data_IF_318852214041
#
_entry.id   IF_318852214041
#
_cell.length_a   1.000
_cell.length_b   1.000
_cell.length_c   1.000
_cell.angle_alpha   90.00
_cell.angle_beta   90.00
_cell.angle_gamma   90.00
#
_symmetry.space_group_name_H-M   'P 1'
#
loop_
_entity.id
_entity.type
_entity.pdbx_description
1 polymer ?
#
# COMPACT_ATOMS: atom_id res chain seq x y z
N UNK A 1 -2.16 -10.53 -22.92
CA UNK A 1 -1.93 -9.47 -23.38
C UNK A 1 -3.49 -8.13 -22.72
N UNK A 2 -4.30 -8.87 -21.86
CA UNK A 2 -5.53 -7.80 -21.55
C UNK A 2 -5.05 -6.51 -20.72
N UNK A 3 -3.94 -6.73 -19.74
CA UNK A 3 -3.48 -5.50 -19.24
C UNK A 3 -2.96 -4.55 -20.37
N UNK A 4 -2.44 -4.89 -21.38
CA UNK A 4 -2.02 -3.77 -22.46
C UNK A 4 -2.83 -3.34 -23.00
N UNK A 5 -3.98 -4.33 -23.68
CA UNK A 5 -5.40 -3.87 -23.94
C UNK A 5 -6.00 -2.67 -23.08
N UNK A 6 -5.81 -3.03 -21.97
CA UNK A 6 -7.14 -1.93 -20.79
C UNK A 6 -5.85 -0.84 -20.44
N UNK A 7 -4.68 -0.91 -20.56
CA UNK A 7 -3.67 0.54 -20.77
C UNK A 7 -3.26 1.33 -21.83
N UNK A 8 -3.45 0.29 -23.35
CA UNK A 8 -3.73 1.26 -24.31
C UNK A 8 -4.34 2.71 -24.37
N UNK A 9 -5.60 2.78 -23.71
CA UNK A 9 -6.04 4.11 -23.95
C UNK A 9 -5.17 4.85 -23.40
N UNK A 10 -5.03 4.90 -22.27
CA UNK A 10 -3.73 5.89 -21.58
C UNK A 10 -2.38 5.79 -22.12
N UNK A 11 -2.10 4.66 -22.86
CA UNK A 11 -0.57 4.81 -23.60
C UNK A 11 -0.45 5.39 -24.78
N UNK A 12 -1.35 5.10 -25.37
CA UNK A 12 -1.48 5.00 -26.85
C UNK A 12 -3.00 6.23 -27.30
N UNK A 13 -3.51 7.38 -26.61
CA UNK A 13 -4.62 7.97 -26.84
C UNK A 13 -5.31 7.97 -27.99
N UNK A 14 -4.44 7.99 -29.50
CA UNK A 14 -4.90 7.95 -30.64
C UNK A 14 -5.61 6.64 -31.22
N UNK A 15 -5.11 5.78 -30.24
CA UNK A 15 -5.62 4.61 -30.87
C UNK A 15 -6.92 3.89 -30.34
N UNK A 16 -8.08 4.23 -30.95
CA UNK A 16 -9.46 3.71 -30.58
C UNK A 16 -9.87 2.32 -30.50
N UNK A 17 -9.10 1.45 -29.70
CA UNK A 17 -9.22 0.63 -29.53
C UNK A 17 -10.18 0.01 -28.22
N UNK A 18 -11.68 -0.22 -28.57
CA UNK A 18 -12.80 -0.36 -27.42
C UNK A 18 -12.50 -1.92 -27.55
N UNK A 19 -12.42 -2.11 -26.07
CA UNK A 19 -12.42 -3.37 -25.41
C UNK A 19 -13.65 -4.01 -25.67
N UNK A 20 -13.66 -5.67 -26.22
CA UNK A 20 -15.08 -6.36 -26.27
C UNK A 20 -15.68 -6.94 -25.49
N UNK A 21 -16.34 -7.18 -25.35
CA UNK A 21 -17.43 -7.93 -24.36
C UNK A 21 -16.45 -9.07 -23.56
N UNK A 22 -15.85 -10.12 -24.68
CA UNK A 22 -14.87 -11.13 -24.18
C UNK A 22 -13.56 -10.03 -23.11
N UNK A 23 -13.11 -9.23 -23.93
CA UNK A 23 -11.81 -8.70 -23.02
C UNK A 23 -12.26 -8.22 -21.69
N UNK A 24 -13.58 -7.40 -21.70
CA UNK A 24 -14.63 -7.54 -20.03
C UNK A 24 -14.59 -8.77 -19.17
N UNK A 25 -15.11 -9.93 -19.74
CA UNK A 25 -14.95 -10.93 -18.69
C UNK A 25 -13.83 -11.58 -18.28
N UNK A 26 -12.44 -10.89 -18.88
CA UNK A 26 -10.88 -11.50 -18.11
C UNK A 26 -10.75 -11.06 -17.10
N UNK A 27 -11.10 -11.37 -15.70
CA UNK A 27 -10.19 -10.78 -14.71
C UNK A 27 -8.86 -11.44 -14.64
N UNK A 28 -7.68 -10.47 -14.72
CA UNK A 28 -6.88 -10.97 -14.18
C UNK A 28 -6.48 -11.28 -13.04
N UNK A 29 -5.18 -12.45 -12.87
CA UNK A 29 -5.44 -13.24 -11.55
C UNK A 29 -4.98 -12.66 -10.16
N UNK A 30 -3.87 -11.15 -10.75
CA UNK A 30 -3.27 -10.33 -10.11
C UNK A 30 -4.22 -9.52 -9.23
N UNK A 31 -5.09 -9.21 -9.88
CA UNK A 31 -6.19 -8.04 -9.69
C UNK A 31 -7.22 -9.34 -8.75
N UNK A 32 -7.53 -10.25 -9.22
CA UNK A 32 -8.45 -11.19 -8.34
C UNK A 32 -7.65 -11.33 -6.74
N UNK A 33 -6.74 -11.43 -6.88
CA UNK A 33 -6.07 -11.40 -5.60
C UNK A 33 -5.86 -10.29 -4.74
N UNK A 34 -5.52 -9.15 -5.44
CA UNK A 34 -5.49 -7.68 -4.85
C UNK A 34 -6.83 -7.57 -4.26
N UNK A 35 -7.99 -7.57 -4.91
CA UNK A 35 -9.51 -7.30 -4.27
C UNK A 35 -9.84 -8.22 -3.25
N UNK A 36 -9.23 -9.66 -3.37
CA UNK A 36 -9.07 -10.53 -2.60
C UNK A 36 -8.79 -10.08 -0.98
N UNK A 37 -7.73 -9.59 -1.28
CA UNK A 37 -6.47 -8.93 0.05
C UNK A 37 -7.51 -7.91 0.53
N UNK A 38 -8.38 -7.39 -0.11
CA UNK A 38 -9.01 -6.35 0.57
C UNK A 38 -10.55 -6.52 0.59
N UNK A 39 -10.64 -8.25 0.51
CA UNK A 39 -12.13 -8.59 1.30
C UNK A 39 -13.46 -8.40 -0.30
N UNK A 40 -12.77 -8.18 -0.71
CA UNK A 40 -13.87 -7.76 -2.25
C UNK A 40 -13.55 -9.06 -3.30
N UNK A 41 -15.20 -10.09 -2.80
CA UNK A 41 -15.30 -11.36 -3.34
C UNK A 41 -16.24 -10.37 -5.04
N UNK A 42 -15.31 -10.19 -6.17
CA UNK A 42 -15.53 -9.86 -7.50
C UNK A 42 -15.96 -11.24 -8.69
N UNK A 43 -16.77 -11.26 -9.29
CA UNK A 43 -17.18 -11.89 -10.37
C UNK A 43 -16.63 -11.16 -11.76
N UNK A 44 -15.76 -12.31 -12.63
CA UNK A 44 -15.35 -11.11 -13.94
C UNK A 44 -16.23 -10.79 -14.45
N UNK A 45 -17.88 -11.50 -14.67
CA UNK A 45 -18.65 -10.47 -15.40
C UNK A 45 -18.86 -9.42 -15.16
N UNK A 46 -18.96 -8.79 -13.54
CA UNK A 46 -19.13 -7.38 -13.40
C UNK A 46 -17.63 -6.51 -13.14
N UNK A 47 -16.66 -7.04 -13.59
CA UNK A 47 -15.55 -6.43 -13.83
C UNK A 47 -15.49 -5.37 -15.15
N UNK A 48 -15.67 -3.76 -14.58
CA UNK A 48 -15.88 -3.09 -15.34
C UNK A 48 -14.37 -1.78 -15.41
N UNK A 49 -13.87 -1.19 -15.92
CA UNK A 49 -13.19 -0.11 -15.91
C UNK A 49 -12.89 0.86 -14.58
N UNK A 50 -13.72 1.24 -14.07
CA UNK A 50 -13.41 1.61 -12.81
C UNK A 50 -12.78 0.31 -11.51
N UNK A 51 -14.02 -0.62 -11.66
CA UNK A 51 -13.01 -1.67 -11.19
C UNK A 51 -11.54 -2.05 -10.83
N UNK A 52 -11.18 -2.10 -12.26
CA UNK A 52 -9.75 -2.29 -12.82
C UNK A 52 -9.14 -0.87 -12.47
N UNK A 53 -9.04 0.22 -12.27
CA UNK A 53 -8.64 1.43 -12.27
C UNK A 53 -8.57 1.65 -10.71
N UNK A 54 -9.46 1.09 -9.96
CA UNK A 54 -9.11 1.12 -8.33
C UNK A 54 -8.72 -0.41 -8.25
N UNK A 55 -8.56 -1.07 -8.47
CA UNK A 55 -7.51 -2.50 -8.18
C UNK A 55 -6.19 -1.97 -8.60
N UNK A 56 -5.89 -1.40 -9.42
CA UNK A 56 -4.66 -0.59 -9.92
C UNK A 56 -4.22 0.05 -8.77
N UNK A 57 -4.68 1.30 -8.74
CA UNK A 57 -4.43 2.34 -7.62
C UNK A 57 -3.91 1.45 -6.43
N UNK A 58 -5.12 0.48 -5.83
CA UNK A 58 -4.47 0.00 -4.47
C UNK A 58 -3.39 -0.83 -4.70
N UNK A 59 -3.09 -1.67 -5.81
CA UNK A 59 -1.98 -1.94 -6.04
C UNK A 59 -0.87 -1.34 -5.67
N UNK A 60 -0.89 0.20 -6.70
CA UNK A 60 0.42 0.90 -6.41
C UNK A 60 0.56 1.67 -5.19
N UNK A 61 -0.50 1.67 -4.25
CA UNK A 61 -0.43 1.96 -3.03
C UNK A 61 -0.15 0.95 -2.22
N UNK A 62 0.34 -0.31 -2.53
CA UNK A 62 0.90 -1.34 -1.33
C UNK A 62 1.93 -1.54 -2.18
N UNK A 63 2.76 -1.39 -3.38
CA UNK A 63 4.05 -1.11 -4.03
C UNK A 63 4.87 -0.14 -3.32
N UNK A 64 3.98 0.99 -3.24
CA UNK A 64 4.44 2.49 -2.97
C UNK A 64 5.12 2.16 -1.27
N UNK A 65 3.98 1.30 -0.39
CA UNK A 65 4.44 1.39 0.93
C UNK A 65 5.22 0.19 1.32
N UNK A 66 5.73 -0.88 0.67
CA UNK A 66 6.19 -2.02 0.57
C UNK A 66 7.41 -1.71 0.03
N UNK A 67 7.40 -0.76 -0.95
CA UNK A 67 8.63 -0.15 -1.03
C UNK A 67 9.92 0.40 -0.15
N UNK A 68 8.82 1.25 0.52
CA UNK A 68 9.31 1.73 1.89
C UNK A 68 9.46 0.80 3.12
N UNK A 69 9.13 -0.44 3.44
CA UNK A 69 9.09 -0.95 4.25
C UNK A 69 10.54 -1.42 5.10
N UNK A 70 11.08 -1.59 4.13
CA UNK A 70 12.88 -2.15 4.39
C UNK A 70 13.81 -1.09 4.74
N UNK A 71 13.22 -0.37 3.77
CA UNK A 71 14.30 1.48 3.80
C UNK A 71 13.91 1.55 5.49
N UNK A 72 12.55 1.64 5.43
CA UNK A 72 12.05 1.81 7.39
C UNK A 72 12.57 1.12 8.42
N UNK A 73 12.55 0.04 7.96
CA UNK A 73 13.12 -0.93 8.86
C UNK A 73 14.65 -0.85 9.58
N UNK A 74 15.57 -0.53 7.97
CA UNK A 74 16.88 -0.22 8.55
C UNK A 74 16.92 0.99 9.32
N UNK A 75 16.27 1.98 8.85
CA UNK A 75 16.14 3.03 9.38
C UNK A 75 15.86 3.41 11.33
N UNK A 76 15.10 2.04 11.43
CA UNK A 76 14.61 2.08 12.98
C UNK A 76 15.72 1.64 13.30
N UNK A 77 16.09 0.00 12.89
CA UNK A 77 17.75 -0.56 13.30
C UNK A 77 19.02 0.53 13.58
N UNK A 78 19.08 1.46 12.49
CA UNK A 78 19.90 2.20 12.76
C UNK A 78 20.14 3.55 13.83
N UNK A 79 18.76 3.80 14.35
CA UNK A 79 18.51 4.69 14.95
C UNK A 79 17.94 3.71 16.42
N UNK A 80 17.94 2.64 16.46
CA UNK A 80 17.90 2.15 17.70
C UNK A 80 19.15 2.01 18.26
N UNK A 81 20.39 1.42 16.85
CA UNK A 81 21.38 1.37 17.29
C UNK A 81 22.25 2.71 18.07
N UNK A 82 21.71 4.08 17.69
CA UNK A 82 22.38 4.89 18.08
C UNK A 82 21.49 5.33 19.29
N UNK A 83 20.57 4.49 19.64
CA UNK A 83 20.26 4.64 21.35
C UNK A 83 20.30 3.71 22.14
N UNK A 84 20.77 2.73 21.89
CA UNK A 84 20.84 1.39 22.71
C UNK A 84 22.42 1.13 22.78
N UNK A 85 23.17 2.23 22.58
CA UNK A 85 24.77 1.63 22.65
C UNK A 85 24.80 2.92 24.12
N UNK A 86 25.28 2.51 25.44
CA UNK A 86 25.23 1.48 26.34
C UNK A 86 24.75 1.80 27.55
N UNK A 87 23.57 1.50 28.28
CA UNK A 87 23.27 0.73 29.22
C UNK A 87 21.91 -0.06 29.47
N UNK A 88 21.08 -1.23 28.62
CA UNK A 88 20.58 -1.60 28.96
C UNK A 88 20.36 -2.76 27.48
N UNK A 89 20.53 -3.93 28.29
CA UNK A 89 20.37 -5.63 27.33
C UNK A 89 19.25 -5.38 26.26
N UNK A 90 19.16 -4.71 25.06
CA UNK A 90 17.95 -5.13 23.98
C UNK A 90 18.15 -6.60 23.81
N UNK A 91 16.52 -7.22 24.45
CA UNK A 91 15.97 -8.48 23.74
C UNK A 91 15.54 -8.03 22.45
N UNK A 92 15.50 -8.47 21.67
CA UNK A 92 15.12 -8.51 19.90
C UNK A 92 13.84 -9.40 20.53
N UNK A 93 12.74 -8.42 20.21
CA UNK A 93 11.14 -9.41 20.15
C UNK A 93 10.48 -9.55 19.66
N UNK A 94 9.86 -10.16 18.48
CA UNK A 94 8.86 -11.04 18.17
C UNK A 94 7.58 -9.85 17.50
N UNK A 95 7.79 -8.75 17.86
CA UNK A 95 6.52 -7.27 17.53
C UNK A 95 6.44 -7.15 16.24
N UNK A 96 5.29 -7.43 16.03
CA UNK A 96 4.84 -6.57 14.61
C UNK A 96 4.57 -4.85 14.78
N UNK A 97 4.99 -4.67 16.03
CA UNK A 97 5.35 -2.99 15.98
C UNK A 97 6.40 -2.87 15.44
N UNK A 98 6.64 -1.57 15.02
CA UNK A 98 8.10 -1.42 14.18
C UNK A 98 8.78 -0.81 14.97
N UNK A 99 8.19 -0.17 16.28
CA UNK A 99 8.72 0.39 17.62
C UNK A 99 7.73 0.52 18.65
N UNK A 100 8.77 -0.10 19.57
CA UNK A 100 7.38 0.16 21.00
C UNK A 100 7.27 1.68 21.73
N UNK A 101 5.84 1.81 21.89
CA UNK A 101 6.03 3.31 22.46
C UNK A 101 7.16 3.78 23.38
N UNK A 102 7.31 3.60 24.13
CA UNK A 102 8.59 3.66 24.82
C UNK A 102 9.59 4.43 24.11
N UNK A 103 10.48 3.46 22.83
CA UNK A 103 11.37 3.94 21.98
C UNK A 103 10.94 5.46 21.42
N UNK A 104 9.63 5.13 20.59
CA UNK A 104 9.32 6.08 19.84
C UNK A 104 8.77 7.54 20.55
N UNK A 105 8.64 7.19 21.96
CA UNK A 105 8.72 8.34 23.07
C UNK A 105 10.22 9.23 23.32
N UNK A 106 11.01 8.44 23.31
CA UNK A 106 12.78 8.38 23.76
C UNK A 106 13.04 9.48 22.26
N UNK A 107 12.57 8.74 20.95
CA UNK A 107 12.98 9.03 19.53
C UNK A 107 12.62 11.33 19.59
N UNK A 108 11.13 10.90 20.18
CA UNK A 108 10.95 12.73 20.31
C UNK A 108 11.50 13.36 21.07
N UNK A 109 11.74 12.95 22.37
CA UNK A 109 12.74 13.72 23.21
C UNK A 109 14.01 14.03 22.74
N UNK A 110 14.24 13.57 22.09
CA UNK A 110 15.79 13.32 21.18
C UNK A 110 16.26 14.09 20.02
N UNK A 111 14.93 14.41 19.58
CA UNK A 111 14.90 14.65 18.43
C UNK A 111 15.87 16.01 17.67
N UNK A 112 16.48 16.63 18.58
CA UNK A 112 17.74 17.79 18.63
C UNK A 112 19.19 16.73 17.98
N UNK A 113 19.14 15.40 18.38
CA UNK A 113 20.16 14.70 18.61
C UNK A 113 20.64 13.84 17.42
N UNK A 114 19.14 14.04 16.62
CA UNK A 114 19.11 13.53 14.92
C UNK A 114 19.11 14.39 13.87
N UNK A 115 19.30 15.87 14.06
CA UNK A 115 18.91 17.15 12.94
C UNK A 115 20.08 17.13 11.99
N UNK A 116 21.16 16.85 12.31
CA UNK A 116 22.15 16.77 11.34
C UNK A 116 22.62 15.47 10.75
N UNK A 117 21.54 14.03 11.65
CA UNK A 117 22.26 12.70 10.89
C UNK A 117 21.12 11.91 10.15
N UNK A 118 20.08 12.57 10.50
CA UNK A 118 19.18 12.29 9.47
C UNK A 118 18.65 12.97 8.12
N UNK A 119 19.00 13.05 7.01
CA UNK A 119 18.84 13.96 5.73
C UNK A 119 17.12 14.09 5.72
N UNK A 120 16.23 14.86 6.34
CA UNK A 120 15.25 15.77 6.80
C UNK A 120 14.30 15.56 5.46
N UNK A 121 15.08 15.99 4.48
CA UNK A 121 14.46 16.29 3.14
C UNK A 121 13.81 14.75 2.52
N UNK A 122 14.78 13.99 2.65
CA UNK A 122 14.36 12.25 2.11
C UNK A 122 13.56 12.02 2.52
N UNK A 123 13.45 11.72 4.25
CA UNK A 123 12.47 11.39 5.22
C UNK A 123 10.90 11.62 4.79
N UNK A 124 11.35 13.23 4.93
CA UNK A 124 10.15 13.86 4.59
C UNK A 124 9.12 13.37 3.40
N UNK A 125 9.90 13.43 2.25
CA UNK A 125 9.71 12.76 1.16
C UNK A 125 8.58 11.23 1.07
N UNK A 126 9.72 10.42 1.30
CA UNK A 126 9.50 8.98 1.80
C UNK A 126 7.79 9.28 2.73
N UNK A 127 7.75 9.83 3.76
CA UNK A 127 6.65 9.74 4.58
C UNK A 127 5.36 10.44 4.15
N UNK A 128 5.48 11.26 3.04
CA UNK A 128 4.43 11.86 2.75
C UNK A 128 3.95 11.25 1.30
N UNK A 129 4.64 10.26 0.47
CA UNK A 129 4.34 9.06 -0.34
C UNK A 129 3.57 8.25 0.15
N UNK A 130 4.13 7.67 1.45
CA UNK A 130 3.70 6.42 2.14
C UNK A 130 1.77 7.35 2.68
N UNK A 131 2.06 8.02 3.17
CA UNK A 131 0.58 9.10 3.91
C UNK A 131 0.00 9.18 3.01
N UNK A 132 0.18 9.70 1.60
CA UNK A 132 -0.29 10.22 0.44
C UNK A 132 -0.42 8.67 -0.29
N UNK A 133 -0.16 7.38 -0.27
CA UNK A 133 -0.32 6.47 -0.65
C UNK A 133 -1.91 5.73 0.22
N UNK A 134 -1.75 5.43 1.63
CA UNK A 134 -2.53 4.75 2.55
C UNK A 134 -3.85 5.94 2.29
N UNK A 135 -3.53 7.19 2.54
CA UNK A 135 -5.32 7.91 1.94
C UNK A 135 -5.80 7.66 0.94
N UNK A 136 -5.17 7.85 -0.89
CA UNK A 136 -5.75 7.04 -1.93
C UNK A 136 -6.24 6.00 -1.61
N UNK A 137 -5.33 4.53 -1.27
CA UNK A 137 -6.00 3.62 -0.93
C UNK A 137 -7.27 3.42 -0.16
N UNK A 138 -7.18 4.14 1.14
CA UNK A 138 -8.22 4.10 1.72
C UNK A 138 -9.56 4.82 1.24
N UNK A 139 -9.50 5.56 0.54
CA UNK A 139 -10.62 6.45 -0.30
C UNK A 139 -11.08 5.48 -1.36
N UNK A 140 -9.91 4.41 -1.60
CA UNK A 140 -10.19 3.18 -3.02
C UNK A 140 -11.54 2.13 -3.06
N UNK A 141 -11.01 1.83 -1.75
CA UNK A 141 -11.75 0.45 -0.90
C UNK A 141 -12.86 1.59 -0.39
N UNK A 142 -13.01 2.54 0.01
CA UNK A 142 -14.16 3.12 0.85
C UNK A 142 -15.12 3.51 -0.56
N UNK A 143 -14.61 3.64 -1.66
CA UNK A 143 -15.85 4.27 -2.80
C UNK A 143 -16.05 2.50 -3.58
N UNK A 144 -15.12 1.22 -4.16
CA UNK A 144 -15.30 0.29 -4.17
C UNK A 144 -16.86 0.04 -3.88
N UNK A 145 -16.63 -0.04 -2.04
CA UNK A 145 -17.42 -1.13 -1.20
C UNK A 145 -19.09 -0.33 -0.84
N UNK A 146 -18.95 1.24 -1.31
CA UNK A 146 -20.29 1.79 -1.59
C UNK A 146 -21.07 1.47 -3.12
N UNK A 147 -19.97 1.25 -3.97
CA UNK A 147 -20.82 0.67 -5.14
C UNK A 147 -21.17 0.02 -5.62
N UNK A 148 -21.41 -0.84 -4.91
CA UNK A 148 -21.90 -2.13 -5.18
C UNK A 148 -21.70 -3.14 -3.56
N UNK A 149 -23.36 -3.64 -3.10
CA UNK A 149 -23.42 -4.85 -1.84
C UNK A 149 -22.97 -5.91 -3.16
N UNK A 150 -21.55 -6.22 -1.75
CA UNK A 150 -20.95 -7.53 -2.30
C UNK A 150 -21.64 -8.63 -1.74
N UNK A 151 -21.48 -9.91 -2.22
CA UNK A 151 -22.42 -10.90 -1.39
C UNK A 151 -21.17 -10.93 0.00
N UNK A 152 -21.44 -10.55 0.94
CA UNK A 152 -20.39 -10.86 2.01
C UNK A 152 -20.81 -12.54 2.25
N UNK A 153 -19.36 -12.85 2.62
CA UNK A 153 -19.21 -14.41 2.78
C UNK A 153 -20.12 -14.52 4.57
N UNK A 154 -20.97 -15.41 4.42
CA UNK A 154 -21.77 -15.75 5.44
C UNK A 154 -20.72 -16.40 7.00
N UNK A 155 -21.12 -15.71 7.75
CA UNK A 155 -19.87 -15.76 8.82
C UNK A 155 -20.63 -17.40 9.47
N UNK A 156 -19.39 -18.22 9.11
CA UNK A 156 -19.15 -19.37 9.54
C UNK A 156 -19.55 -19.24 11.10
N UNK A 157 -20.75 -19.81 11.29
CA UNK A 157 -21.26 -20.36 12.42
C UNK A 157 -20.62 -21.25 13.63
#
# INVERSE_FOLDING_TARGET
>A
MWGLKNLMKFLVPSEELELTDEDHLQMSRGMKSILNCYGFEVEAKIVKSHIINMASAMYECDVCVNKYTELLRYGVEQLEELICYPEEDVTTGDSQEMLSGAVAQKFVNDSDKYEDKLHMRAWLAIYKDIVGAHKLRSNRVRRLDHWHPWPRRPKKN
#
